data_IF_447077221203
#
_entry.id   IF_447077221203
#
_cell.length_a   1.000
_cell.length_b   1.000
_cell.length_c   1.000
_cell.angle_alpha   90.00
_cell.angle_beta   90.00
_cell.angle_gamma   90.00
#
_symmetry.space_group_name_H-M   'P 1'
#
loop_
_entity.id
_entity.type
_entity.pdbx_description
1 polymer ?
#
# COMPACT_ATOMS: atom_id res chain seq x y z
N UNK A 1 33.67 47.54 42.86
CA UNK A 1 33.12 47.26 41.77
C UNK A 1 31.81 46.90 41.54
N UNK A 2 31.24 46.60 40.77
CA UNK A 2 29.60 46.80 40.11
C UNK A 2 29.12 45.90 40.45
N UNK A 3 27.19 45.62 41.23
CA UNK A 3 26.52 44.40 40.83
C UNK A 3 26.82 44.28 39.20
N UNK A 4 25.67 42.65 39.63
CA UNK A 4 24.64 42.32 39.21
C UNK A 4 24.26 41.04 39.72
N UNK A 5 23.16 40.36 40.18
CA UNK A 5 22.85 39.34 39.93
C UNK A 5 21.40 38.99 39.13
N UNK A 6 21.34 37.90 38.26
CA UNK A 6 20.10 37.56 37.12
C UNK A 6 19.69 35.86 37.54
N UNK A 7 18.81 35.92 38.30
CA UNK A 7 18.07 34.36 38.20
C UNK A 7 17.51 34.65 36.78
N UNK A 8 17.87 33.17 36.39
CA UNK A 8 16.89 32.97 35.05
C UNK A 8 15.93 31.62 35.32
N UNK A 9 14.90 31.71 35.83
CA UNK A 9 13.36 31.13 35.47
C UNK A 9 13.49 30.33 33.97
N UNK A 10 13.20 29.75 33.61
CA UNK A 10 12.60 28.85 32.64
C UNK A 10 11.56 27.83 33.23
N UNK A 11 10.40 28.09 33.12
CA UNK A 11 8.53 27.39 33.14
C UNK A 11 8.68 27.61 32.69
N UNK A 12 8.14 27.01 31.02
CA UNK A 12 6.84 26.52 30.58
C UNK A 12 6.65 25.30 30.36
N UNK A 13 4.82 25.18 30.87
CA UNK A 13 4.24 24.22 30.76
C UNK A 13 3.86 24.45 29.01
N UNK A 14 3.74 23.53 28.32
CA UNK A 14 3.01 23.41 26.93
C UNK A 14 2.21 21.48 27.42
N UNK A 15 1.23 21.73 27.34
CA UNK A 15 0.37 20.36 27.58
C UNK A 15 0.08 20.34 26.52
N UNK A 16 0.08 19.32 25.82
CA UNK A 16 -0.72 19.17 24.44
C UNK A 16 -1.45 17.57 24.93
N UNK A 17 -2.66 18.17 25.12
CA UNK A 17 -3.92 16.86 25.10
C UNK A 17 -4.41 17.08 23.75
N UNK A 18 -4.21 15.92 22.93
CA UNK A 18 -5.49 15.27 21.45
C UNK A 18 -6.22 14.86 22.52
N UNK A 19 -7.43 14.78 22.57
CA UNK A 19 -8.46 13.69 23.04
C UNK A 19 -8.90 12.75 21.52
N UNK A 20 -8.98 11.55 21.84
CA UNK A 20 -9.91 10.78 21.23
C UNK A 20 -11.12 10.71 21.40
N UNK A 21 -11.62 11.41 20.23
CA UNK A 21 -13.35 11.28 20.12
C UNK A 21 -13.78 10.64 19.11
N UNK A 22 -13.72 8.71 19.67
CA UNK A 22 -14.72 8.29 19.21
C UNK A 22 -15.93 8.66 19.69
N UNK A 23 -17.35 8.49 18.87
CA UNK A 23 -18.59 8.72 19.42
C UNK A 23 -19.51 7.74 18.93
N UNK A 24 -19.84 6.50 19.90
CA UNK A 24 -20.86 5.81 19.19
C UNK A 24 -22.56 6.43 19.48
N UNK A 25 -22.91 6.16 18.28
CA UNK A 25 -24.62 6.51 17.99
C UNK A 25 -25.26 5.07 17.85
N UNK A 26 -26.01 4.19 17.92
CA UNK A 26 -26.30 2.84 18.14
C UNK A 26 -28.13 3.50 17.68
N UNK A 27 -28.49 3.31 16.64
CA UNK A 27 -29.86 3.68 15.92
C UNK A 27 -30.60 2.02 15.64
N UNK A 28 -30.75 1.25 16.54
CA UNK A 28 -31.81 -0.10 16.45
C UNK A 28 -32.94 0.54 15.56
N UNK A 29 -33.28 -0.21 14.19
CA UNK A 29 -35.20 0.25 14.44
C UNK A 29 -35.44 -1.47 14.11
N UNK A 30 -36.63 -2.14 14.85
CA UNK A 30 -36.82 -3.27 15.11
C UNK A 30 -38.58 -3.44 14.19
N UNK A 31 -38.17 -4.64 13.23
CA UNK A 31 -40.00 -5.09 12.88
C UNK A 31 -40.23 -5.05 11.71
N UNK A 32 -41.29 -4.98 10.75
CA UNK A 32 -41.82 -6.27 10.96
C UNK A 32 -42.09 -7.27 9.36
N UNK A 33 -42.63 -7.83 8.46
CA UNK A 33 -43.09 -9.77 9.23
C UNK A 33 -42.95 -10.25 8.02
N UNK A 34 -43.64 -11.81 8.53
CA UNK A 34 -43.67 -12.64 8.17
C UNK A 34 -44.64 -12.64 6.59
N UNK A 35 -44.36 -13.30 5.24
CA UNK A 35 -45.60 -14.34 5.04
C UNK A 35 -45.00 -15.22 4.15
N UNK A 36 -45.20 -16.76 4.98
CA UNK A 36 -45.41 -17.97 4.55
C UNK A 36 -45.67 -17.98 2.60
N UNK A 37 -44.98 -19.46 1.98
CA UNK A 37 -45.95 -20.41 1.14
C UNK A 37 -44.78 -20.83 0.47
N UNK A 38 -44.38 -21.47 -0.78
CA UNK A 38 -44.69 -22.77 -0.76
C UNK A 38 -45.24 -23.55 -2.38
N UNK A 39 -44.47 -23.81 -3.26
CA UNK A 39 -44.72 -24.50 -4.29
C UNK A 39 -43.76 -25.79 -4.73
N UNK A 40 -43.57 -26.66 -4.73
CA UNK A 40 -43.03 -27.90 -5.44
C UNK A 40 -43.53 -28.07 -6.89
N UNK A 41 -42.33 -27.94 -8.17
CA UNK A 41 -42.49 -28.25 -9.48
C UNK A 41 -41.57 -29.58 -9.53
N UNK A 42 -42.39 -30.40 -10.35
CA UNK A 42 -41.27 -31.77 -10.29
C UNK A 42 -41.18 -32.21 -11.78
N UNK A 43 -39.70 -31.33 -12.27
CA UNK A 43 -40.19 -31.46 -13.82
C UNK A 43 -38.88 -32.54 -14.31
N UNK A 44 -39.41 -33.49 -14.35
CA UNK A 44 -38.95 -34.53 -14.82
C UNK A 44 -38.22 -34.79 -16.44
N UNK A 45 -37.57 -33.99 -16.73
CA UNK A 45 -36.82 -33.79 -18.03
C UNK A 45 -35.11 -34.40 -18.28
N UNK A 46 -35.51 -35.59 -19.12
CA UNK A 46 -34.39 -36.49 -19.29
C UNK A 46 -34.15 -36.06 -20.67
N UNK A 47 -32.97 -35.24 -21.16
CA UNK A 47 -32.32 -34.21 -22.12
C UNK A 47 -30.90 -35.53 -22.41
N UNK A 48 -30.74 -35.45 -23.50
CA UNK A 48 -29.29 -36.66 -24.00
C UNK A 48 -28.63 -35.42 -24.94
N UNK A 49 -27.73 -35.16 -23.95
CA UNK A 49 -26.05 -34.81 -24.54
C UNK A 49 -25.57 -33.44 -25.18
N UNK A 50 -24.93 -32.57 -24.51
CA UNK A 50 -23.70 -31.92 -25.08
C UNK A 50 -22.96 -31.61 -23.70
N UNK A 51 -21.83 -32.10 -24.02
CA UNK A 51 -20.57 -32.10 -22.81
C UNK A 51 -20.46 -30.90 -24.03
N UNK A 52 -20.72 -29.72 -22.80
CA UNK A 52 -20.27 -28.13 -23.25
C UNK A 52 -19.40 -27.95 -22.51
N UNK A 53 -18.02 -27.87 -23.04
CA UNK A 53 -16.51 -27.76 -22.69
C UNK A 53 -16.93 -26.48 -22.18
N UNK A 54 -16.58 -26.23 -21.01
CA UNK A 54 -16.53 -24.82 -20.61
C UNK A 54 -15.08 -24.55 -20.77
N UNK A 55 -14.78 -23.77 -22.24
CA UNK A 55 -13.60 -23.17 -22.38
C UNK A 55 -14.13 -21.69 -21.34
N UNK A 56 -13.49 -21.50 -19.90
CA UNK A 56 -13.73 -20.45 -18.97
C UNK A 56 -12.38 -19.50 -19.51
N UNK A 57 -11.51 -19.80 -20.76
CA UNK A 57 -10.44 -18.47 -21.04
C UNK A 57 -11.45 -17.77 -20.97
N UNK A 58 -11.97 -16.75 -20.06
CA UNK A 58 -11.98 -15.43 -19.81
C UNK A 58 -10.92 -14.62 -19.70
N UNK A 59 -11.00 -14.11 -20.89
CA UNK A 59 -9.92 -13.45 -21.83
C UNK A 59 -9.68 -11.95 -20.49
N UNK A 60 -8.46 -12.18 -20.24
CA UNK A 60 -8.29 -11.13 -19.37
C UNK A 60 -8.43 -9.67 -20.04
N UNK A 61 -8.68 -8.76 -19.23
CA UNK A 61 -9.09 -7.74 -19.21
C UNK A 61 -8.08 -6.98 -20.00
N UNK A 62 -8.25 -5.85 -21.35
CA UNK A 62 -6.73 -5.60 -21.99
C UNK A 62 -6.13 -4.89 -21.00
N UNK A 63 -4.75 -4.98 -20.67
CA UNK A 63 -3.82 -3.79 -19.96
C UNK A 63 -3.76 -2.34 -20.63
N UNK A 64 -4.70 -1.73 -20.00
CA UNK A 64 -3.83 -0.29 -20.14
C UNK A 64 -2.76 0.29 -19.59
N UNK A 65 -2.43 -0.31 -18.83
CA UNK A 65 -0.93 0.09 -18.46
C UNK A 65 0.18 -1.13 -19.16
N UNK A 66 0.66 -1.13 -19.70
CA UNK A 66 1.77 -2.41 -20.29
C UNK A 66 3.19 -1.30 -20.62
N UNK A 67 4.17 -2.08 -19.15
CA UNK A 67 5.69 -1.44 -18.94
C UNK A 67 5.94 -1.78 -20.89
N UNK A 68 6.97 -1.10 -20.83
CA UNK A 68 8.00 -1.36 -22.00
C UNK A 68 8.88 -2.81 -21.72
N UNK A 69 9.10 -3.26 -22.79
CA UNK A 69 10.15 -4.71 -22.40
C UNK A 69 10.90 -4.14 -21.77
N UNK A 70 11.40 -5.17 -20.50
CA UNK A 70 12.51 -5.24 -19.50
C UNK A 70 12.19 -4.43 -18.61
N UNK A 71 11.41 -3.31 -18.16
CA UNK A 71 10.75 -2.13 -17.53
C UNK A 71 9.77 -2.78 -16.24
N UNK A 72 9.57 -4.05 -16.39
CA UNK A 72 8.10 -4.29 -15.57
C UNK A 72 8.51 -4.67 -14.48
N UNK A 73 9.98 -4.45 -13.73
CA UNK A 73 10.26 -5.57 -12.79
C UNK A 73 11.79 -4.24 -12.46
N UNK A 74 11.49 -3.20 -12.26
CA UNK A 74 12.75 -2.15 -11.46
C UNK A 74 13.13 -2.41 -9.66
N UNK A 75 14.42 -2.66 -10.33
CA UNK A 75 15.12 -3.09 -8.88
C UNK A 75 15.43 -1.63 -7.99
N UNK A 76 15.42 -0.15 -8.33
CA UNK A 76 15.78 0.63 -7.83
C UNK A 76 14.50 1.85 -8.05
N UNK A 77 14.74 2.59 -7.00
CA UNK A 77 13.70 3.87 -7.30
C UNK A 77 13.88 4.67 -8.41
N UNK A 78 15.22 5.04 -8.97
CA UNK A 78 15.83 5.42 -10.12
C UNK A 78 14.85 4.74 -11.17
N UNK A 79 15.16 3.49 -11.77
CA UNK A 79 14.31 2.61 -12.57
C UNK A 79 12.71 2.77 -12.80
N UNK A 80 11.94 2.43 -11.30
CA UNK A 80 10.84 3.00 -10.79
C UNK A 80 10.42 3.89 -11.76
N UNK A 81 11.38 5.18 -11.20
CA UNK A 81 10.57 6.28 -11.98
C UNK A 81 10.86 6.38 -13.84
N UNK A 82 11.58 5.91 -14.25
CA UNK A 82 12.10 5.50 -15.21
C UNK A 82 10.89 4.81 -16.35
N UNK A 83 10.07 3.39 -15.38
CA UNK A 83 9.10 3.14 -16.26
C UNK A 83 7.93 4.18 -15.46
N UNK A 84 7.62 4.51 -14.45
CA UNK A 84 6.64 5.54 -14.39
C UNK A 84 6.70 6.60 -15.47
N UNK A 85 7.76 7.37 -15.95
CA UNK A 85 7.86 7.83 -17.00
C UNK A 85 7.38 7.76 -18.59
N UNK A 86 7.93 6.31 -18.65
CA UNK A 86 6.87 5.55 -19.65
C UNK A 86 5.84 4.99 -19.71
N UNK A 87 4.72 5.24 -18.34
CA UNK A 87 3.26 4.53 -18.78
C UNK A 87 2.63 5.88 -19.11
N UNK A 88 1.29 5.23 -19.41
CA UNK A 88 0.28 6.28 -20.33
C UNK A 88 -0.20 7.55 -19.18
N UNK A 89 -0.20 8.76 -19.14
CA UNK A 89 -1.31 9.69 -18.53
C UNK A 89 -2.22 9.60 -18.53
N UNK A 90 -2.88 9.39 -17.47
CA UNK A 90 -2.31 10.17 -15.76
C UNK A 90 -2.15 8.80 -15.34
N UNK A 91 -0.70 8.71 -15.28
CA UNK A 91 0.50 7.82 -13.97
C UNK A 91 -0.27 7.57 -12.76
N UNK A 92 -0.98 6.64 -12.76
CA UNK A 92 -1.78 6.24 -11.37
C UNK A 92 -1.45 5.19 -10.22
N UNK A 93 -1.31 5.11 -8.99
CA UNK A 93 -1.24 4.08 -8.43
C UNK A 93 -1.51 2.88 -9.51
N UNK A 94 -2.70 3.00 -9.27
CA UNK A 94 -3.59 1.00 -10.09
C UNK A 94 -2.35 0.79 -11.66
N UNK A 95 -2.28 2.17 -12.17
CA UNK A 95 -1.43 2.14 -13.71
C UNK A 95 -0.27 1.68 -13.37
N UNK A 96 0.35 1.94 -12.19
CA UNK A 96 1.93 0.99 -11.50
C UNK A 96 2.18 -0.23 -11.49
N UNK A 97 0.77 -0.74 -10.60
CA UNK A 97 0.70 -1.77 -9.89
C UNK A 97 0.09 -2.64 -11.31
N UNK A 98 -0.74 -2.44 -11.98
CA UNK A 98 -1.07 -2.93 -13.45
C UNK A 98 0.20 -2.95 -14.38
N UNK A 99 1.08 -2.40 -14.31
CA UNK A 99 2.57 -2.26 -15.23
C UNK A 99 3.12 -3.19 -15.17
N UNK A 100 3.28 -3.71 -13.51
CA UNK A 100 4.78 -4.73 -13.42
C UNK A 100 4.26 -5.94 -13.96
N UNK A 101 5.62 -6.66 -13.95
CA UNK A 101 5.75 -8.45 -14.27
C UNK A 101 5.43 -9.09 -13.39
N UNK A 102 4.93 -10.61 -13.74
CA UNK A 102 3.66 -11.47 -13.26
C UNK A 102 4.88 -12.74 -12.86
N UNK A 103 4.57 -13.30 -11.86
CA UNK A 103 4.05 -13.17 -10.06
C UNK A 103 4.10 -11.95 -9.75
N UNK A 104 3.08 -11.16 -9.31
CA UNK A 104 3.05 -10.08 -7.86
C UNK A 104 3.66 -10.84 -6.83
N UNK A 105 4.35 -11.18 -6.13
CA UNK A 105 4.73 -11.41 -5.28
C UNK A 105 4.55 -10.13 -4.08
N UNK A 106 3.52 -10.55 -2.90
CA UNK A 106 2.86 -9.77 -2.07
C UNK A 106 2.61 -10.43 -0.49
N UNK A 107 2.53 -9.15 0.49
CA UNK A 107 2.09 -9.25 1.84
C UNK A 107 0.99 -7.59 1.82
N UNK A 108 0.06 -8.30 2.78
CA UNK A 108 -0.86 -7.41 3.13
C UNK A 108 -1.14 -7.18 4.07
N UNK A 109 -1.54 -6.30 4.98
CA UNK A 109 -1.77 -5.90 6.61
C UNK A 109 -3.01 -4.70 6.81
N UNK A 110 -3.39 -4.69 8.07
CA UNK A 110 -4.61 -3.94 8.63
C UNK A 110 -4.04 -2.90 9.50
N UNK A 111 -2.28 -3.00 9.54
CA UNK A 111 -2.19 -1.70 10.39
C UNK A 111 -2.56 -0.14 10.11
N UNK A 112 -3.28 0.31 11.05
CA UNK A 112 -3.58 1.42 11.08
C UNK A 112 -2.10 2.32 12.25
N UNK A 113 -1.16 1.71 12.72
CA UNK A 113 0.19 2.10 13.44
C UNK A 113 1.79 2.23 12.00
N UNK A 114 1.09 3.28 11.43
CA UNK A 114 2.01 2.88 9.98
C UNK A 114 1.80 4.75 9.65
N UNK A 115 2.65 5.11 8.46
CA UNK A 115 2.60 6.50 7.70
C UNK A 115 1.55 6.32 6.48
N UNK A 116 1.50 5.25 6.11
CA UNK A 116 0.54 4.38 5.21
C UNK A 116 -0.55 3.88 5.91
N UNK A 117 -1.59 4.17 6.78
CA UNK A 117 -2.55 3.58 7.93
C UNK A 117 -3.64 3.16 6.57
N UNK A 118 -3.87 1.21 7.02
CA UNK A 118 -4.87 0.89 6.61
C UNK A 118 -6.07 1.04 7.59
N UNK A 119 -6.96 1.68 7.12
CA UNK A 119 -8.26 1.70 7.75
C UNK A 119 -9.02 0.35 8.52
N UNK A 120 -8.47 -1.08 7.85
CA UNK A 120 -8.99 -2.39 8.16
C UNK A 120 -8.54 -2.96 7.30
N UNK A 121 -9.29 -4.47 7.19
CA UNK A 121 -9.17 -5.58 6.27
C UNK A 121 -9.51 -5.58 5.14
N UNK A 122 -10.55 -4.41 5.14
CA UNK A 122 -11.31 -4.14 3.61
C UNK A 122 -10.06 -3.57 2.43
N UNK A 123 -9.12 -2.41 3.67
CA UNK A 123 -8.41 -1.90 2.11
C UNK A 123 -6.93 -1.70 2.88
N UNK A 124 -6.19 -2.98 3.25
CA UNK A 124 -5.55 -3.04 3.93
C UNK A 124 -4.06 -2.74 3.11
N UNK A 125 -2.65 -2.17 3.71
CA UNK A 125 -1.65 -2.08 2.96
C UNK A 125 -0.87 -3.17 2.36
N UNK A 126 -0.38 -3.08 1.04
CA UNK A 126 -0.28 -4.17 0.14
C UNK A 126 1.42 -3.99 -0.13
N UNK A 127 2.33 -4.75 0.43
CA UNK A 127 3.45 -4.42 -0.04
C UNK A 127 3.69 -5.54 -1.34
N UNK A 128 4.14 -5.37 -2.19
CA UNK A 128 4.83 -5.51 -3.30
C UNK A 128 6.16 -5.89 -3.65
N UNK A 129 6.87 -7.25 -3.79
CA UNK A 129 8.13 -6.99 -3.92
C UNK A 129 8.37 -7.23 -5.00
N UNK A 130 8.75 -6.66 -5.64
CA UNK A 130 9.63 -6.42 -7.42
C UNK A 130 11.16 -6.82 -7.51
N UNK A 131 11.30 -7.71 -8.45
CA UNK A 131 12.70 -8.02 -8.76
C UNK A 131 13.31 -8.99 -7.53
N UNK A 132 12.76 -9.86 -6.73
CA UNK A 132 13.02 -10.63 -5.49
C UNK A 132 12.93 -9.94 -4.47
N UNK A 133 12.53 -8.36 -4.62
CA UNK A 133 12.82 -7.59 -3.39
C UNK A 133 13.79 -6.67 -3.21
N UNK A 134 14.33 -6.45 -4.46
CA UNK A 134 15.60 -5.50 -5.14
C UNK A 134 14.72 -3.96 -4.38
N UNK A 135 13.17 -4.20 -4.74
CA UNK A 135 12.43 -3.20 -4.63
C UNK A 135 11.03 -3.50 -3.97
N UNK A 136 10.77 -2.26 -2.91
CA UNK A 136 9.50 -2.87 -2.36
C UNK A 136 8.76 -2.01 -2.55
N UNK A 137 7.55 -2.08 -3.14
CA UNK A 137 6.37 -1.01 -3.09
C UNK A 137 5.21 -1.31 -2.21
N UNK A 138 4.44 0.28 -1.80
CA UNK A 138 3.99 -0.22 -0.93
C UNK A 138 2.29 0.85 -1.29
N UNK A 139 1.46 0.29 -1.34
CA UNK A 139 0.09 1.26 -1.88
C UNK A 139 -1.11 0.55 -0.78
N UNK A 140 -1.68 1.43 -0.89
CA UNK A 140 -2.92 1.34 0.10
C UNK A 140 -4.47 1.22 -1.09
N UNK A 141 -5.61 0.61 -1.17
CA UNK A 141 -6.58 0.56 -1.73
C UNK A 141 -7.70 1.78 -2.05
N UNK A 142 -7.55 2.42 -0.06
CA UNK A 142 -8.45 3.46 -0.19
C UNK A 142 -7.87 4.44 1.19
N UNK A 143 -8.60 5.27 1.53
CA UNK A 143 -7.98 6.02 2.40
C UNK A 143 -7.06 7.65 2.55
N UNK A 144 -6.65 7.80 3.53
CA UNK A 144 -5.95 9.05 3.02
C UNK A 144 -4.37 7.89 2.87
N UNK A 145 -3.67 7.18 2.77
CA UNK A 145 -2.57 6.24 1.72
C UNK A 145 -2.75 6.40 0.54
N UNK A 146 -4.44 6.35 0.40
CA UNK A 146 -4.43 5.96 -1.31
C UNK A 146 -3.47 6.59 -2.31
N UNK A 147 -3.39 7.73 -2.33
CA UNK A 147 -2.96 8.07 -3.29
C UNK A 147 -1.25 8.69 -2.81
N UNK A 148 -0.78 7.60 -2.53
CA UNK A 148 0.72 7.69 -2.02
C UNK A 148 1.17 6.06 -3.05
N UNK A 149 2.31 6.24 -3.60
CA UNK A 149 3.24 5.50 -3.67
C UNK A 149 4.42 5.46 -3.06
N UNK A 150 4.23 4.15 -2.17
CA UNK A 150 6.00 4.44 -1.19
C UNK A 150 6.69 3.24 -2.01
N UNK A 151 8.01 3.84 -1.38
CA UNK A 151 9.59 2.92 -2.14
C UNK A 151 10.20 2.20 -0.83
N UNK A 152 10.63 1.15 -0.95
CA UNK A 152 11.66 0.64 0.05
C UNK A 152 12.86 -0.26 -0.68
N UNK A 153 14.19 0.84 -1.39
CA UNK A 153 14.96 0.17 -2.32
C UNK A 153 16.09 -0.58 -1.15
N UNK A 154 16.07 -1.70 -1.42
CA UNK A 154 16.93 -2.28 -0.38
C UNK A 154 18.59 -2.53 -1.22
N UNK A 155 18.15 -2.80 -2.67
CA UNK A 155 19.37 -3.32 -3.62
C UNK A 155 20.46 -1.92 -3.21
N UNK A 156 21.94 -1.99 -3.09
CA UNK A 156 22.89 -1.14 -2.68
C UNK A 156 22.90 -0.85 -1.29
N UNK A 157 22.21 -1.27 -0.46
CA UNK A 157 22.06 -1.01 1.06
C UNK A 157 22.80 -2.32 2.05
N UNK A 158 22.96 -2.15 2.90
CA UNK A 158 23.15 -3.21 3.84
C UNK A 158 21.92 -4.11 3.96
N UNK A 159 22.24 -5.33 4.34
CA UNK A 159 21.59 -5.93 5.15
C UNK A 159 20.01 -5.50 5.93
N UNK A 160 19.05 -5.62 5.50
CA UNK A 160 18.14 -5.38 6.36
C UNK A 160 17.47 -3.38 6.56
N UNK A 161 18.93 -3.44 5.76
CA UNK A 161 18.55 -1.80 5.47
C UNK A 161 17.71 -1.44 4.34
N UNK A 162 17.17 -0.01 3.75
CA UNK A 162 15.91 0.31 2.58
C UNK A 162 16.16 2.00 2.65
N UNK A 163 16.72 2.29 1.37
CA UNK A 163 16.25 3.63 1.07
C UNK A 163 14.66 3.82 0.81
N UNK A 164 14.39 5.03 1.67
CA UNK A 164 13.16 5.36 1.39
C UNK A 164 12.82 6.30 0.12
N UNK A 165 11.72 6.04 -0.28
CA UNK A 165 10.73 6.94 -1.14
C UNK A 165 9.45 7.24 -1.16
N UNK A 166 8.64 8.45 -1.54
CA UNK A 166 7.09 8.40 -1.89
C UNK A 166 6.83 9.42 -2.53
N UNK A 167 5.79 9.04 -3.80
CA UNK A 167 5.55 9.43 -4.72
C UNK A 167 3.89 9.61 -4.71
N UNK A 168 3.07 11.06 -4.32
CA UNK A 168 1.68 11.61 -4.56
C UNK A 168 1.64 11.02 -5.82
N UNK A 169 0.15 10.42 -5.98
CA UNK A 169 -0.32 9.81 -7.36
C UNK A 169 -1.61 10.71 -7.73
N UNK A 170 -1.78 11.16 -8.99
CA UNK A 170 -1.24 10.73 -9.97
C UNK A 170 -0.34 11.46 -10.00
N UNK A 171 1.10 11.12 -10.77
CA UNK A 171 2.28 11.80 -10.74
C UNK A 171 2.41 12.46 -12.04
N UNK A 172 2.45 14.03 -12.25
CA UNK A 172 2.89 14.57 -13.44
C UNK A 172 4.14 14.45 -14.07
N UNK A 173 4.64 14.54 -15.55
CA UNK A 173 5.49 14.03 -16.22
C UNK A 173 6.38 15.29 -16.92
N UNK A 174 7.34 15.41 -16.70
CA UNK A 174 8.14 14.45 -16.40
C UNK A 174 8.76 14.01 -15.06
N UNK A 175 9.17 12.92 -14.24
CA UNK A 175 9.53 13.38 -12.42
C UNK A 175 10.89 13.70 -12.63
N UNK A 176 10.95 14.60 -11.45
CA UNK A 176 12.52 14.83 -11.22
C UNK A 176 12.75 13.79 -10.69
N UNK A 177 14.04 13.50 -10.40
CA UNK A 177 15.18 12.27 -9.63
C UNK A 177 14.64 12.39 -8.14
N UNK A 178 14.75 13.77 -7.34
CA UNK A 178 14.45 14.02 -6.29
C UNK A 178 13.17 13.79 -5.87
N UNK A 179 11.54 13.96 -6.67
CA UNK A 179 10.17 14.28 -5.88
C UNK A 179 10.17 12.95 -4.96
N UNK A 180 10.94 11.66 -5.06
CA UNK A 180 10.45 10.82 -4.17
C UNK A 180 10.53 10.93 -2.57
N UNK A 181 11.73 12.06 -2.81
CA UNK A 181 12.04 12.27 -1.23
C UNK A 181 12.08 13.75 -0.47
N UNK A 182 11.22 14.70 -1.40
CA UNK A 182 10.57 15.69 -1.47
C UNK A 182 9.57 15.89 0.08
N UNK A 183 8.97 14.55 0.19
CA UNK A 183 8.24 14.46 0.79
C UNK A 183 8.57 13.81 2.15
N UNK A 184 9.48 13.16 2.17
CA UNK A 184 9.37 12.20 3.50
C UNK A 184 10.40 12.99 5.05
N UNK A 185 10.12 14.40 5.13
CA UNK A 185 10.45 15.44 5.97
C UNK A 185 9.25 15.70 6.63
N UNK A 186 8.35 15.21 7.61
CA UNK A 186 7.27 15.66 8.44
C UNK A 186 7.84 17.36 9.37
N UNK A 187 9.11 17.48 9.49
CA UNK A 187 9.48 18.64 10.17
C UNK A 187 11.70 18.93 9.95
N UNK A 188 11.89 19.42 10.05
CA UNK A 188 13.51 19.85 9.70
C UNK A 188 14.27 18.73 10.74
N UNK A 189 13.93 18.12 11.77
CA UNK A 189 14.37 17.12 12.54
C UNK A 189 13.78 15.94 12.71
N UNK A 190 12.63 15.37 12.06
CA UNK A 190 11.58 14.43 12.22
C UNK A 190 11.10 14.08 10.62
N UNK A 191 11.36 12.69 10.10
CA UNK A 191 10.85 12.25 8.47
C UNK A 191 9.30 11.93 8.99
N UNK A 192 8.59 11.36 7.90
CA UNK A 192 7.61 10.33 7.69
C UNK A 192 8.03 9.16 8.55
N UNK A 193 9.01 8.45 8.04
CA UNK A 193 9.78 7.64 8.01
C UNK A 193 10.17 7.13 9.32
N UNK A 194 11.07 7.60 10.40
CA UNK A 194 11.28 7.86 11.13
C UNK A 194 10.35 8.04 12.66
N UNK A 195 9.21 8.28 12.26
CA UNK A 195 8.27 8.23 13.39
C UNK A 195 8.14 6.15 13.52
N UNK A 196 8.67 5.47 12.14
CA UNK A 196 8.35 3.95 12.57
C UNK A 196 9.14 3.33 12.16
N UNK A 197 10.73 3.98 11.55
CA UNK A 197 11.92 3.21 10.89
C UNK A 197 13.14 4.16 12.19
N UNK A 198 14.05 2.64 12.81
CA UNK A 198 15.10 2.73 13.73
C UNK A 198 16.17 3.74 12.37
N UNK A 199 17.20 4.01 13.35
CA UNK A 199 18.54 4.06 12.86
C UNK A 199 18.68 5.17 11.11
N UNK A 200 17.61 5.70 11.34
CA UNK A 200 17.44 6.74 10.19
C UNK A 200 18.74 7.35 9.79
N UNK A 201 19.31 7.21 8.87
CA UNK A 201 20.35 8.18 8.14
C UNK A 201 20.38 8.41 7.11
N UNK A 202 21.03 9.82 6.76
CA UNK A 202 20.73 10.52 5.22
C UNK A 202 21.64 9.29 4.20
N UNK A 203 20.99 8.95 3.20
CA UNK A 203 21.96 8.29 1.97
C UNK A 203 22.61 9.20 1.06
N UNK A 204 23.70 9.02 1.55
CA UNK A 204 25.45 10.14 0.99
C UNK A 204 25.40 9.74 0.15
N UNK A 205 25.31 8.88 -0.98
CA UNK A 205 25.22 8.20 -2.04
C UNK A 205 24.28 9.03 -3.44
N UNK A 206 23.08 9.73 -2.75
CA UNK A 206 21.76 10.46 -3.46
C UNK A 206 22.28 11.83 -3.02
N UNK A 207 22.32 13.02 -3.88
CA UNK A 207 22.44 14.80 -3.29
C UNK A 207 21.06 15.17 -3.34
N UNK A 208 20.88 14.76 -1.85
CA UNK A 208 19.17 15.29 -2.00
C UNK A 208 19.81 15.48 -0.48
N UNK A 209 18.77 16.60 0.70
CA UNK A 209 18.85 16.63 1.37
C UNK A 209 17.88 15.44 2.15
N UNK A 210 17.01 15.24 1.67
CA UNK A 210 15.49 14.25 2.34
C UNK A 210 16.17 12.69 2.17
N UNK A 211 16.56 12.53 1.53
CA UNK A 211 17.29 11.09 0.65
C UNK A 211 17.61 10.07 2.06
N UNK A 212 16.88 9.14 2.91
CA UNK A 212 16.96 8.54 3.90
C UNK A 212 17.28 7.23 3.68
N UNK A 213 17.79 6.66 4.16
CA UNK A 213 17.92 5.06 4.75
C UNK A 213 17.80 5.01 6.19
N UNK A 214 16.45 3.81 6.53
CA UNK A 214 16.45 3.21 7.61
C UNK A 214 16.61 1.90 7.98
N UNK A 215 16.78 1.22 8.72
CA UNK A 215 16.15 -0.59 9.03
C UNK A 215 14.71 -0.47 8.32
N UNK A 216 14.80 -1.66 7.76
CA UNK A 216 13.71 -2.20 7.12
C UNK A 216 12.50 -2.62 8.13
N UNK A 217 11.19 -2.55 8.25
CA UNK A 217 10.46 -3.21 9.40
C UNK A 217 9.65 -4.40 8.63
N UNK A 218 9.25 -5.29 9.05
CA UNK A 218 8.17 -5.97 8.78
C UNK A 218 6.97 -5.56 9.57
N UNK A 219 5.77 -6.20 8.88
CA UNK A 219 4.44 -6.13 9.60
C UNK A 219 4.48 -6.46 10.90
N UNK A 220 3.50 -6.04 11.53
CA UNK A 220 2.82 -7.43 12.75
C UNK A 220 2.10 -8.34 12.50
N UNK A 221 2.45 -9.55 12.17
CA UNK A 221 1.91 -10.81 12.30
C UNK A 221 0.45 -10.90 12.19
N UNK A 222 0.05 -10.21 14.05
CA UNK A 222 -0.96 -10.00 14.34
C UNK A 222 -2.34 -9.48 13.60
N UNK A 223 -1.76 -8.66 12.49
CA UNK A 223 -2.38 -7.95 11.13
C UNK A 223 -2.28 -8.10 10.28
N UNK A 224 -1.61 -9.49 9.95
CA UNK A 224 -1.65 -10.06 8.37
C UNK A 224 -2.62 -10.12 7.95
N UNK A 225 -2.88 -9.62 6.70
CA UNK A 225 -4.66 -10.17 5.88
C UNK A 225 -4.02 -10.96 5.02
N UNK A 226 -4.81 -12.55 4.92
CA UNK A 226 -4.35 -13.56 4.16
C UNK A 226 -4.31 -13.20 2.74
N UNK A 227 -4.20 -13.63 1.56
CA UNK A 227 -3.89 -13.30 0.25
C UNK A 227 -5.41 -13.63 -0.13
N UNK A 228 -6.17 -14.83 0.22
CA UNK A 228 -7.60 -15.17 -0.10
C UNK A 228 -8.78 -14.31 0.72
N UNK A 229 -8.50 -13.79 1.48
CA UNK A 229 -8.97 -12.69 2.25
C UNK A 229 -8.87 -11.22 1.20
N UNK A 230 -7.74 -10.68 0.69
CA UNK A 230 -7.02 -10.05 0.32
C UNK A 230 -8.21 -9.95 -1.70
N UNK A 231 -8.00 -11.18 -1.85
CA UNK A 231 -8.77 -11.56 -2.99
C UNK A 231 -10.17 -11.69 -3.11
N UNK A 232 -10.89 -11.86 -1.94
CA UNK A 232 -12.13 -11.71 -1.85
C UNK A 232 -13.11 -10.57 -1.84
N UNK A 233 -11.85 -9.57 -1.17
CA UNK A 233 -12.13 -7.79 -1.24
C UNK A 233 -11.65 -7.41 -2.67
N UNK A 234 -11.30 -7.84 -3.66
CA UNK A 234 -11.49 -7.76 -5.24
C UNK A 234 -12.48 -8.40 -5.62
N UNK A 235 -12.97 -9.46 -5.53
CA UNK A 235 -14.41 -10.15 -5.70
C UNK A 235 -15.91 -9.16 -5.59
N UNK A 236 -15.37 -8.98 -4.46
CA UNK A 236 -16.97 -7.94 -3.72
C UNK A 236 -16.67 -6.86 -4.22
N UNK A 237 -15.71 -5.72 -4.60
CA UNK A 237 -15.36 -4.73 -5.01
C UNK A 237 -16.12 -3.87 -5.68
N UNK A 238 -17.47 -3.00 -5.42
CA UNK A 238 -18.22 -2.29 -5.89
C UNK A 238 -17.67 -1.04 -6.48
N UNK A 239 -17.03 -1.11 -8.02
CA UNK A 239 -16.74 -0.41 -8.68
C UNK A 239 -17.34 1.21 -9.14
N UNK A 240 -18.95 1.22 -8.96
CA UNK A 240 -19.67 2.24 -9.23
C UNK A 240 -19.52 3.50 -7.52
N UNK A 241 -19.61 2.30 -6.59
CA UNK A 241 -19.51 3.04 -5.45
C UNK A 241 -18.08 3.11 -5.05
N UNK A 242 -16.76 2.81 -5.16
CA UNK A 242 -15.60 2.76 -4.72
C UNK A 242 -14.51 2.33 -6.07
N UNK A 243 -14.69 3.75 -7.05
CA UNK A 243 -13.85 3.12 -8.33
C UNK A 243 -12.63 3.24 -8.09
N UNK A 244 -11.87 3.84 -7.23
CA UNK A 244 -10.39 4.18 -7.43
C UNK A 244 -10.29 2.93 -6.47
N UNK A 245 -10.56 2.01 -5.52
CA UNK A 245 -10.48 1.12 -4.44
C UNK A 245 -10.31 0.07 -5.74
N UNK A 246 -11.55 -0.12 -6.10
CA UNK A 246 -11.15 -1.19 -7.14
C UNK A 246 -10.71 -1.21 -8.54
N UNK A 247 -10.19 -0.38 -8.70
CA UNK A 247 -8.84 0.17 -9.94
C UNK A 247 -7.31 -0.38 -9.27
N UNK A 248 -7.03 -0.53 -7.95
CA UNK A 248 -5.98 -0.95 -7.55
C UNK A 248 -6.34 -2.07 -7.16
N UNK A 249 -7.17 -2.83 -6.63
CA UNK A 249 -7.25 -4.44 -6.59
C UNK A 249 -7.67 -5.09 -7.76
N UNK A 250 -8.27 -4.68 -8.94
CA UNK A 250 -8.02 -4.86 -9.85
C UNK A 250 -6.63 -5.17 -10.74
N UNK A 251 -6.19 -4.03 -10.88
CA UNK A 251 -4.73 -4.18 -11.24
C UNK A 251 -3.74 -4.81 -10.31
N UNK A 252 -4.24 -5.09 -8.95
CA UNK A 252 -3.64 -6.51 -8.63
C UNK A 252 -4.08 -7.69 -9.04
N UNK A 253 -5.06 -8.00 -9.41
CA UNK A 253 -5.74 -9.82 -9.44
C UNK A 253 -5.61 -9.57 -11.26
N UNK A 254 -6.13 -8.89 -12.05
CA UNK A 254 -6.95 -9.11 -13.41
C UNK A 254 -5.74 -9.51 -14.15
N UNK A 255 -4.07 -9.00 -14.03
CA UNK A 255 -3.15 -9.18 -14.84
C UNK A 255 -2.22 -10.27 -14.72
N UNK A 256 -2.52 -11.21 -14.25
CA UNK A 256 -2.04 -12.37 -13.78
C UNK A 256 -1.44 -13.05 -12.34
N UNK A 257 -0.82 -13.93 -12.65
CA UNK A 257 -1.11 -15.08 -11.17
C UNK A 257 -0.32 -13.79 -9.95
N UNK A 258 -1.23 -13.82 -8.57
CA UNK A 258 -0.54 -13.19 -7.36
C UNK A 258 0.13 -14.02 -6.41
N UNK A 259 1.25 -13.87 -5.85
CA UNK A 259 1.58 -15.22 -5.21
C UNK A 259 1.59 -14.74 -3.67
N UNK A 260 1.36 -15.28 -2.48
CA UNK A 260 1.69 -14.48 -1.42
C UNK A 260 3.31 -14.92 -0.91
N UNK A 261 4.02 -13.78 0.05
CA UNK A 261 5.46 -13.69 0.14
C UNK A 261 5.89 -12.85 1.48
N UNK A 262 5.54 -13.75 2.24
CA UNK A 262 6.46 -12.65 3.91
C UNK A 262 7.49 -12.14 3.81
N UNK A 263 7.27 -11.44 4.48
CA UNK A 263 9.10 -10.33 4.89
C UNK A 263 9.76 -11.59 5.82
N UNK A 264 11.29 -11.25 5.59
CA UNK A 264 12.40 -12.00 6.36
C UNK A 264 11.82 -12.06 7.79
N UNK A 265 11.44 -13.15 8.46
CA UNK A 265 11.52 -13.39 9.96
C UNK A 265 12.23 -12.45 11.16
N UNK A 266 13.56 -12.59 10.57
CA UNK A 266 14.85 -11.55 11.13
C UNK A 266 14.41 -10.23 11.27
N UNK A 267 13.27 -9.56 10.22
CA UNK A 267 13.17 -8.33 9.98
C UNK A 267 12.35 -7.80 11.74
N UNK A 268 12.62 -6.94 11.87
CA UNK A 268 12.07 -6.00 13.21
C UNK A 268 10.39 -5.58 12.81
N UNK A 269 9.61 -5.81 14.16
CA UNK A 269 8.45 -4.94 13.76
C UNK A 269 8.76 -3.58 13.98
N UNK A 270 7.40 -2.56 14.42
CA UNK A 270 7.58 -1.72 15.00
C UNK A 270 7.25 -1.64 16.35
N UNK A 271 7.10 -3.07 17.14
CA UNK A 271 7.06 -3.14 18.49
C UNK A 271 8.09 -3.70 19.06
N UNK A 272 9.05 -4.58 18.28
CA UNK A 272 10.02 -5.13 18.93
C UNK A 272 11.11 -3.87 19.13
N UNK A 273 12.23 -4.21 20.37
CA UNK A 273 12.79 -2.90 21.06
C UNK A 273 14.16 -2.99 20.24
#
# INVERSE_FOLDING_TARGET
MSRSATQLRIALLAGVALAACGGDDSASVDAATESTANATDTGTGADTGTETDMDTDGEAAPRRCVAPEGMGSPTTIAAALELLGALPEPVTVACVVESLDRPLAINATSSTFSAQPAAGGESPRIFIFVADGALLLSVVPDGDGAPLLEFGQASGYAEGESLKGELHMPVALPIPADKPYAHLRYTEAVTSCGVCHRDERLAAEIDHPNAFVSRALRPDPMRDVPLAELELEWTLCDADATPERCAVLDAVFNHGPVEARDFPEDFATIFDP
#
